data_IF_410057091867
#
_entry.id   IF_410057091867
#
_cell.length_a   1.000
_cell.length_b   1.000
_cell.length_c   1.000
_cell.angle_alpha   90.00
_cell.angle_beta   90.00
_cell.angle_gamma   90.00
#
_symmetry.space_group_name_H-M   'P 1'
#
loop_
_entity.id
_entity.type
_entity.pdbx_description
1 polymer ?
#
# COMPACT_ATOMS: atom_id res chain seq x y z
N UNK A 1 54.20 14.20 18.87
CA UNK A 1 53.19 13.77 17.52
C UNK A 1 54.01 14.93 16.83
N UNK A 2 54.62 14.17 15.66
CA UNK A 2 55.35 14.89 14.56
C UNK A 2 54.72 15.29 13.61
N UNK A 3 54.96 16.84 13.33
CA UNK A 3 53.94 17.85 12.16
C UNK A 3 54.48 16.84 11.21
N UNK A 4 53.46 16.81 10.14
CA UNK A 4 53.93 16.36 8.50
C UNK A 4 54.78 17.58 8.27
N UNK A 5 56.12 17.23 7.13
CA UNK A 5 56.51 17.85 6.41
C UNK A 5 55.70 18.57 5.61
N UNK A 6 56.02 20.09 5.54
CA UNK A 6 55.29 20.30 4.25
C UNK A 6 55.35 19.71 2.84
N UNK A 7 54.64 19.47 2.10
CA UNK A 7 54.59 19.07 0.85
C UNK A 7 55.25 19.96 -0.45
N UNK A 8 56.38 18.93 -1.19
CA UNK A 8 56.76 20.08 -2.21
C UNK A 8 55.90 20.98 -3.30
N UNK A 9 56.26 22.12 -3.63
CA UNK A 9 55.07 22.56 -4.94
C UNK A 9 54.76 21.42 -6.27
N UNK A 10 56.20 20.45 -6.18
CA UNK A 10 55.42 19.42 -7.11
C UNK A 10 54.23 18.33 -6.66
N UNK A 11 54.34 18.20 -5.91
CA UNK A 11 52.89 17.49 -4.62
C UNK A 11 51.68 17.76 -4.50
N UNK A 12 51.90 18.96 -4.37
CA UNK A 12 50.54 19.79 -4.15
C UNK A 12 50.35 19.76 -5.76
N UNK A 13 50.58 20.08 -6.56
CA UNK A 13 49.75 19.95 -7.68
C UNK A 13 49.60 18.82 -8.14
N UNK A 14 50.30 17.77 -8.15
CA UNK A 14 49.81 16.65 -8.26
C UNK A 14 48.49 16.14 -7.43
N UNK A 15 48.50 16.32 -6.17
CA UNK A 15 47.64 16.22 -5.23
C UNK A 15 46.27 17.21 -6.18
N UNK A 16 46.44 18.42 -6.03
CA UNK A 16 45.47 19.29 -6.80
C UNK A 16 44.92 18.96 -8.55
N UNK A 17 45.57 18.21 -9.23
CA UNK A 17 44.82 17.43 -9.96
C UNK A 17 44.32 16.12 -9.85
N UNK A 18 44.58 15.55 -9.33
CA UNK A 18 44.06 14.32 -8.08
C UNK A 18 42.42 14.13 -7.94
N UNK A 19 42.42 15.81 -7.00
CA UNK A 19 41.04 16.21 -6.45
C UNK A 19 40.31 16.86 -7.43
N UNK A 20 40.56 17.43 -8.80
CA UNK A 20 40.09 17.44 -9.81
C UNK A 20 39.14 16.58 -10.53
N UNK A 21 40.29 15.33 -10.63
CA UNK A 21 39.93 14.38 -11.19
C UNK A 21 38.96 13.52 -10.47
N UNK A 22 39.24 13.48 -9.09
CA UNK A 22 38.09 12.73 -8.56
C UNK A 22 36.74 13.29 -8.21
N UNK A 23 37.08 14.73 -8.48
CA UNK A 23 35.74 15.70 -8.39
C UNK A 23 35.08 15.74 -9.84
N UNK A 24 35.72 15.40 -10.83
CA UNK A 24 35.43 15.46 -12.01
C UNK A 24 34.42 14.00 -12.10
N UNK A 25 35.19 12.96 -11.91
CA UNK A 25 34.69 11.35 -11.92
C UNK A 25 33.11 11.56 -11.04
N UNK A 26 33.26 11.85 -9.43
CA UNK A 26 32.27 11.92 -8.99
C UNK A 26 30.94 12.89 -9.36
N UNK A 27 31.40 13.99 -10.13
CA UNK A 27 30.20 14.46 -10.64
C UNK A 27 29.59 14.06 -11.85
N UNK A 28 30.70 13.24 -12.76
CA UNK A 28 29.95 12.12 -13.94
C UNK A 28 29.26 11.10 -13.37
N UNK A 29 29.71 10.34 -12.00
CA UNK A 29 28.98 9.33 -11.90
C UNK A 29 27.89 9.98 -11.62
N UNK A 30 27.51 10.71 -10.43
CA UNK A 30 25.76 11.53 -10.38
C UNK A 30 25.77 11.52 -11.23
N UNK A 31 25.72 12.57 -12.11
CA UNK A 31 25.07 12.74 -13.72
C UNK A 31 24.45 11.60 -14.32
N UNK A 32 25.70 10.33 -14.59
CA UNK A 32 24.79 9.23 -15.26
C UNK A 32 23.78 8.30 -14.53
N UNK A 33 23.90 8.76 -12.93
CA UNK A 33 22.69 8.41 -11.84
C UNK A 33 21.34 9.20 -11.90
N UNK A 34 21.58 10.50 -12.62
CA UNK A 34 20.44 11.25 -12.46
C UNK A 34 19.46 11.03 -13.62
N UNK A 35 19.90 9.96 -14.51
CA UNK A 35 18.66 9.69 -15.23
C UNK A 35 17.61 9.44 -14.97
N UNK A 36 16.18 10.45 -15.21
CA UNK A 36 15.32 10.02 -14.24
C UNK A 36 14.77 9.54 -15.49
N UNK A 37 14.14 8.12 -15.20
CA UNK A 37 13.73 7.00 -15.79
C UNK A 37 12.45 7.22 -14.97
N UNK A 38 11.21 7.51 -15.97
CA UNK A 38 9.42 7.98 -15.68
C UNK A 38 9.43 5.96 -16.35
N UNK A 39 8.44 5.36 -14.83
CA UNK A 39 8.79 4.42 -14.74
C UNK A 39 6.85 4.61 -14.62
N UNK A 40 5.98 3.73 -16.11
CA UNK A 40 4.57 3.84 -16.17
C UNK A 40 4.00 3.27 -15.26
N UNK A 41 2.79 4.00 -14.48
CA UNK A 41 1.84 3.16 -13.33
C UNK A 41 1.12 2.28 -14.19
N UNK A 42 0.54 1.06 -13.38
CA UNK A 42 0.41 -0.40 -13.62
C UNK A 42 -1.38 0.39 -14.20
N UNK A 43 -2.35 0.02 -14.93
CA UNK A 43 -3.57 -0.29 -14.90
C UNK A 43 -4.45 -0.51 -13.84
N UNK A 44 -3.75 -1.37 -13.15
CA UNK A 44 -4.40 -2.03 -11.72
C UNK A 44 -3.59 -1.82 -11.00
N UNK A 45 -4.23 -1.17 -9.63
CA UNK A 45 -2.98 -1.68 -8.48
C UNK A 45 -4.38 -2.09 -7.12
N UNK A 46 -3.36 -2.69 -6.30
CA UNK A 46 -3.64 -3.04 -5.07
C UNK A 46 -4.01 -2.05 -4.04
N UNK A 47 -5.01 -1.81 -3.63
CA UNK A 47 -5.23 -1.01 -2.47
C UNK A 47 -3.96 -0.67 -1.53
N UNK A 48 -3.41 -1.88 -1.09
CA UNK A 48 -1.52 -1.44 -0.75
C UNK A 48 -0.64 -0.82 -1.52
N UNK A 49 -0.77 -0.64 -2.87
CA UNK A 49 -0.20 -0.48 -4.02
C UNK A 49 -0.31 1.26 -4.24
N UNK A 50 -1.44 1.55 -4.14
CA UNK A 50 -1.89 2.88 -4.19
C UNK A 50 -1.65 3.09 -2.76
N UNK A 51 -1.60 2.75 -1.72
CA UNK A 51 -0.98 3.74 -0.51
C UNK A 51 0.35 3.46 -0.24
N UNK A 52 0.95 2.55 -0.69
CA UNK A 52 2.56 3.06 -0.91
C UNK A 52 3.00 3.84 -2.17
N UNK A 53 2.33 3.88 -3.11
CA UNK A 53 2.62 4.80 -4.18
C UNK A 53 2.29 6.36 -2.99
N UNK A 54 1.17 6.52 -2.51
CA UNK A 54 0.92 8.18 -1.64
C UNK A 54 1.90 8.20 -0.90
N UNK A 55 2.60 7.17 0.08
CA UNK A 55 3.39 7.49 1.27
C UNK A 55 5.16 7.73 0.37
N UNK A 56 5.50 6.78 -0.62
CA UNK A 56 6.70 6.97 -1.21
C UNK A 56 7.08 6.63 -3.15
N UNK A 57 6.35 7.98 -4.29
CA UNK A 57 6.12 7.73 -5.39
C UNK A 57 7.51 7.42 -5.77
N UNK A 58 8.58 7.46 -5.11
CA UNK A 58 9.75 7.52 -5.86
C UNK A 58 10.58 6.00 -5.64
N UNK A 59 10.18 6.00 -4.05
CA UNK A 59 10.28 4.19 -3.98
C UNK A 59 9.87 3.40 -4.63
N UNK A 60 8.34 3.71 -4.83
CA UNK A 60 7.16 2.57 -5.60
C UNK A 60 7.74 2.78 -7.18
N UNK A 61 8.04 3.48 -8.00
CA UNK A 61 8.45 3.87 -8.92
C UNK A 61 10.07 3.07 -8.97
N UNK A 62 10.83 3.02 -8.00
CA UNK A 62 11.94 1.94 -8.14
C UNK A 62 11.78 0.82 -8.02
N UNK A 63 10.58 0.32 -7.16
CA UNK A 63 9.97 -0.90 -7.27
C UNK A 63 9.95 -1.97 -8.27
N UNK A 64 8.73 -0.81 -8.95
CA UNK A 64 8.33 -1.36 -10.16
C UNK A 64 9.41 -1.35 -11.14
N UNK A 65 10.65 -0.81 -11.42
CA UNK A 65 11.37 -0.96 -11.91
C UNK A 65 12.61 -2.15 -11.41
N UNK A 66 12.43 -2.62 -11.11
CA UNK A 66 13.50 -3.61 -10.16
C UNK A 66 12.80 -4.04 -8.60
N UNK A 67 12.00 -5.02 -9.36
CA UNK A 67 11.15 -5.94 -8.06
C UNK A 67 12.34 -6.97 -7.46
N UNK A 68 12.32 -7.04 -6.27
CA UNK A 68 12.93 -7.44 -5.40
C UNK A 68 12.41 -8.28 -4.70
N UNK A 69 12.88 -10.34 -4.29
CA UNK A 69 12.28 -10.46 -3.33
C UNK A 69 12.08 -10.50 -2.03
N UNK A 70 11.31 -10.00 -1.39
CA UNK A 70 10.70 -9.84 -0.22
C UNK A 70 11.04 -11.21 0.78
N UNK A 71 11.92 -11.26 1.71
CA UNK A 71 12.08 -12.06 3.04
C UNK A 71 10.43 -12.46 3.08
N UNK A 72 9.87 -13.48 4.24
CA UNK A 72 8.77 -13.84 4.49
C UNK A 72 9.17 -12.94 5.82
N UNK A 73 8.26 -12.03 5.94
CA UNK A 73 8.16 -11.79 7.57
C UNK A 73 7.16 -12.07 8.55
N UNK A 74 7.45 -12.64 9.52
CA UNK A 74 6.84 -13.23 10.92
C UNK A 74 5.79 -12.35 10.88
N UNK A 75 5.80 -11.21 10.84
CA UNK A 75 4.42 -10.39 11.53
C UNK A 75 3.28 -10.52 10.41
N UNK A 76 3.53 -10.38 9.17
CA UNK A 76 2.22 -10.34 7.97
C UNK A 76 2.09 -11.89 7.86
N UNK A 77 2.83 -13.26 8.75
CA UNK A 77 2.04 -14.49 8.89
C UNK A 77 0.82 -14.32 9.91
N UNK A 78 1.39 -13.80 10.88
CA UNK A 78 0.10 -13.32 12.00
C UNK A 78 -0.74 -13.21 11.90
N UNK A 79 -0.99 -11.93 11.06
CA UNK A 79 -1.97 -10.51 10.51
C UNK A 79 -2.85 -11.74 9.84
N UNK A 80 -2.13 -12.31 8.25
CA UNK A 80 -2.64 -13.03 7.54
C UNK A 80 -4.14 -14.60 8.39
N UNK A 81 -2.90 -15.05 9.31
CA UNK A 81 -3.79 -15.79 10.10
C UNK A 81 -4.80 -15.64 10.82
N UNK A 82 -4.42 -14.40 11.67
CA UNK A 82 -5.94 -13.86 12.26
C UNK A 82 -6.72 -13.16 11.66
N UNK A 83 -6.60 -12.97 10.12
CA UNK A 83 -7.80 -12.62 9.29
C UNK A 83 -8.78 -13.88 9.05
N UNK A 84 -7.82 -14.74 8.19
CA UNK A 84 -8.70 -16.01 8.29
C UNK A 84 -9.20 -16.62 9.23
N UNK A 85 -8.39 -16.76 10.25
CA UNK A 85 -9.70 -16.80 11.63
C UNK A 85 -11.27 -16.38 11.64
N UNK A 86 -10.95 -15.44 11.60
CA UNK A 86 -12.10 -14.34 11.71
C UNK A 86 -13.02 -14.70 10.79
N UNK A 87 -12.41 -14.94 8.99
CA UNK A 87 -13.20 -15.14 8.12
C UNK A 87 -13.94 -16.80 8.65
N UNK A 88 -13.45 -17.59 8.67
CA UNK A 88 -13.88 -18.53 9.07
C UNK A 88 -14.93 -18.60 9.90
N UNK A 89 -14.72 -18.18 10.98
CA UNK A 89 -15.54 -17.54 12.38
C UNK A 89 -16.66 -17.36 11.95
N UNK A 90 -17.03 -16.32 10.97
CA UNK A 90 -18.19 -15.39 10.29
C UNK A 90 -18.57 -16.31 9.21
N UNK A 91 -18.05 -17.26 8.37
CA UNK A 91 -18.44 -18.05 7.35
C UNK A 91 -19.02 -19.25 8.03
N UNK A 92 -18.49 -19.73 9.21
CA UNK A 92 -19.39 -20.89 9.80
C UNK A 92 -20.47 -20.59 10.34
N UNK A 93 -21.46 -19.55 10.30
CA UNK A 93 -22.97 -20.10 10.02
C UNK A 93 -23.35 -20.86 9.42
N UNK A 94 -22.56 -21.44 7.91
CA UNK A 94 -23.13 -23.04 7.70
C UNK A 94 -22.20 -24.04 7.91
N UNK A 95 -22.02 -24.82 9.32
CA UNK A 95 -21.39 -25.65 9.62
C UNK A 95 -20.81 -26.28 8.44
N UNK A 96 -19.42 -26.98 8.34
CA UNK A 96 -18.96 -27.60 9.42
C UNK A 96 -17.83 -27.54 9.90
N UNK A 97 -17.69 -27.87 11.67
CA UNK A 97 -16.27 -27.87 12.17
C UNK A 97 -14.88 -28.22 11.47
N UNK A 98 -14.09 -27.39 12.15
CA UNK A 98 -12.63 -27.47 11.40
C UNK A 98 -12.24 -28.54 12.61
N UNK A 99 -11.64 -29.32 12.06
CA UNK A 99 -10.64 -30.43 12.84
C UNK A 99 -8.99 -29.88 13.53
N UNK A 100 -8.41 -29.79 14.24
CA UNK A 100 -7.13 -29.48 14.72
C UNK A 100 -6.03 -30.71 14.63
N UNK A 101 -5.59 -30.45 13.51
CA UNK A 101 -4.39 -31.10 13.96
C UNK A 101 -3.45 -30.43 12.62
N UNK A 102 -2.14 -29.55 13.26
CA UNK A 102 -1.05 -29.70 12.69
C UNK A 102 0.33 -29.41 13.74
N UNK A 103 0.51 -29.87 14.40
CA UNK A 103 1.86 -30.08 15.65
C UNK A 103 2.84 -29.50 15.03
N UNK A 104 2.77 -27.92 15.47
CA UNK A 104 4.28 -27.05 15.45
C UNK A 104 5.49 -27.76 15.28
N UNK A 105 6.31 -27.93 14.52
CA UNK A 105 7.92 -28.23 13.74
C UNK A 105 8.90 -27.30 14.61
N UNK A 106 8.71 -26.41 14.43
CA UNK A 106 9.83 -25.33 14.96
C UNK A 106 9.67 -24.20 16.24
N UNK A 107 10.57 -24.14 17.08
CA UNK A 107 10.21 -22.49 18.46
C UNK A 107 9.64 -21.58 17.90
N UNK A 108 9.90 -20.68 16.92
CA UNK A 108 9.64 -19.76 16.25
C UNK A 108 7.91 -20.18 15.85
N UNK A 109 7.39 -21.55 15.07
CA UNK A 109 6.15 -21.56 14.94
C UNK A 109 5.13 -21.40 16.08
N UNK A 110 6.10 -22.36 17.49
CA UNK A 110 4.90 -22.34 18.83
C UNK A 110 4.66 -21.24 19.20
N UNK A 111 5.72 -20.03 19.14
CA UNK A 111 5.79 -18.27 19.52
C UNK A 111 4.35 -17.58 18.86
N UNK A 112 4.66 -17.78 17.34
CA UNK A 112 3.66 -17.52 16.60
C UNK A 112 1.88 -18.08 17.21
N UNK A 113 1.77 -19.50 17.41
CA UNK A 113 0.68 -19.82 17.79
C UNK A 113 0.18 -19.16 19.19
N UNK A 114 1.23 -19.17 19.91
CA UNK A 114 0.40 -18.10 21.26
C UNK A 114 0.17 -16.98 20.78
N UNK A 115 0.96 -16.41 20.09
CA UNK A 115 0.40 -14.95 19.85
C UNK A 115 -0.92 -14.47 19.18
N UNK A 116 -1.37 -15.86 18.30
CA UNK A 116 -2.37 -15.77 17.53
C UNK A 116 -3.50 -16.44 18.59
N UNK A 117 -3.36 -17.27 19.23
CA UNK A 117 -4.48 -17.27 20.36
C UNK A 117 -4.98 -15.67 21.64
N UNK A 118 -3.70 -15.22 21.66
CA UNK A 118 -3.53 -14.08 22.42
C UNK A 118 -4.70 -13.19 21.25
N UNK A 119 -4.32 -12.76 20.05
CA UNK A 119 -5.13 -12.24 19.59
C UNK A 119 -6.33 -12.53 19.30
N UNK A 120 -6.92 -14.31 19.38
CA UNK A 120 -8.80 -14.79 19.48
C UNK A 120 -8.85 -14.20 20.43
N UNK A 121 -8.33 -14.53 21.65
CA UNK A 121 -8.89 -13.95 22.94
C UNK A 121 -9.26 -12.15 23.09
N UNK A 122 -8.24 -11.27 22.63
CA UNK A 122 -8.07 -10.03 22.50
C UNK A 122 -9.22 -9.37 21.59
N UNK A 123 -9.83 -10.16 20.15
CA UNK A 123 -10.70 -9.66 19.71
C UNK A 123 -12.25 -10.27 20.07
N UNK A 124 -12.28 -11.37 20.90
CA UNK A 124 -13.53 -11.88 21.56
C UNK A 124 -13.83 -10.58 22.43
N UNK A 125 -12.92 -9.87 23.07
CA UNK A 125 -13.80 -9.14 23.90
C UNK A 125 -13.95 -7.84 23.26
N UNK A 126 -13.64 -7.76 22.11
CA UNK A 126 -14.31 -6.15 21.55
C UNK A 126 -16.05 -6.61 21.03
N UNK A 127 -16.42 -5.42 20.92
CA UNK A 127 -18.12 -5.10 20.31
C UNK A 127 -18.45 -5.50 19.11
N UNK A 128 -16.92 -5.79 18.29
CA UNK A 128 -16.90 -6.32 16.85
C UNK A 128 -17.11 -7.86 16.60
N UNK A 129 -16.79 -8.73 18.10
CA UNK A 129 -16.85 -9.88 17.98
C UNK A 129 -18.05 -10.38 18.44
N UNK A 130 -18.83 -9.52 19.00
CA UNK A 130 -20.26 -9.38 19.50
C UNK A 130 -21.50 -9.33 18.31
N UNK A 131 -20.78 -8.69 17.23
CA UNK A 131 -21.90 -7.65 16.24
C UNK A 131 -22.01 -8.85 14.69
N UNK A 132 -22.69 -9.27 13.99
CA UNK A 132 -23.05 -9.84 13.23
C UNK A 132 -22.51 -8.88 12.20
N UNK A 133 -21.40 -9.59 11.39
CA UNK A 133 -20.89 -8.31 10.22
C UNK A 133 -22.02 -8.80 8.90
N UNK A 134 -21.97 -7.66 8.19
CA UNK A 134 -22.88 -8.06 6.87
C UNK A 134 -21.85 -8.35 6.07
N UNK A 135 -20.96 -7.98 5.35
CA UNK A 135 -19.53 -8.94 5.18
C UNK A 135 -18.05 -9.22 5.95
N UNK A 136 -17.77 -9.99 5.19
CA UNK A 136 -16.48 -10.65 6.01
C UNK A 136 -15.57 -10.63 4.59
N UNK A 137 -14.65 -9.76 4.99
CA UNK A 137 -13.36 -10.11 3.18
C UNK A 137 -13.68 -9.15 2.22
N UNK A 138 -14.78 -8.33 2.09
CA UNK A 138 -15.34 -8.58 1.07
C UNK A 138 -14.57 -8.10 0.12
N UNK A 139 -14.30 -8.46 -1.04
CA UNK A 139 -13.96 -7.56 -2.55
C UNK A 139 -14.56 -6.67 -2.96
N UNK A 140 -13.59 -5.52 -3.66
CA UNK A 140 -13.77 -4.63 -3.64
C UNK A 140 -13.37 -4.08 -5.15
N UNK A 141 -13.78 -3.30 -5.88
CA UNK A 141 -13.33 -2.69 -7.26
C UNK A 141 -13.24 -1.43 -7.36
N UNK A 142 -12.57 -0.07 -7.53
CA UNK A 142 -12.65 0.64 -7.64
C UNK A 142 -11.88 1.42 -9.02
N UNK A 143 -12.79 2.04 -9.81
CA UNK A 143 -12.23 3.16 -10.89
C UNK A 143 -12.19 4.64 -10.37
N UNK A 144 -10.90 4.54 -10.68
CA UNK A 144 -10.66 6.31 -10.11
C UNK A 144 -9.40 6.59 -11.14
N UNK A 145 -9.45 7.62 -11.29
CA UNK A 145 -8.38 8.69 -12.26
C UNK A 145 -8.00 8.04 -13.97
N UNK A 146 -9.21 7.07 -14.19
CA UNK A 146 -8.55 6.07 -15.19
C UNK A 146 -7.72 4.79 -15.05
N UNK A 147 -7.49 4.72 -13.34
CA UNK A 147 -6.98 2.89 -13.27
C UNK A 147 -8.07 2.16 -12.49
N UNK A 148 -7.88 1.20 -12.06
CA UNK A 148 -8.67 0.20 -11.13
C UNK A 148 -7.83 -0.06 -9.74
N UNK A 149 -8.60 -0.16 -8.95
CA UNK A 149 -7.99 0.00 -7.59
C UNK A 149 -8.59 -1.40 -7.02
N UNK A 150 -7.91 -2.30 -6.78
CA UNK A 150 -8.46 -3.25 -6.00
C UNK A 150 -8.62 -3.54 -4.46
N UNK A 151 -8.98 -4.67 -3.81
CA UNK A 151 -8.57 -5.11 -2.49
C UNK A 151 -9.65 -5.77 -1.55
N UNK A 152 -9.41 -5.88 -0.78
CA UNK A 152 -11.10 -6.54 0.27
C UNK A 152 -10.91 -5.54 1.64
N UNK A 153 -11.85 -5.44 1.75
CA UNK A 153 -12.34 -5.21 3.40
C UNK A 153 -12.93 -6.01 4.32
N UNK A 154 -12.08 -5.81 5.36
CA UNK A 154 -12.31 -6.82 6.30
C UNK A 154 -13.57 -6.92 6.94
N UNK A 155 -13.92 -6.36 7.91
CA UNK A 155 -15.31 -6.31 7.45
C UNK A 155 -16.42 -5.00 7.39
N UNK A 156 -17.48 -5.31 6.79
CA UNK A 156 -18.41 -4.48 6.84
C UNK A 156 -19.65 -4.45 7.83
N UNK A 157 -20.30 -3.77 8.76
CA UNK A 157 -21.39 -3.61 9.34
C UNK A 157 -22.26 -3.11 8.96
N UNK A 158 -23.87 -3.49 8.83
CA UNK A 158 -24.81 -2.46 8.77
C UNK A 158 -25.79 -2.34 9.53
N UNK A 159 -26.53 -0.96 9.69
CA UNK A 159 -27.73 -0.72 10.35
C UNK A 159 -28.53 -0.42 10.13
N UNK A 160 -29.50 -0.45 10.11
CA UNK A 160 -31.15 -0.14 9.35
C UNK A 160 -31.21 -0.82 8.50
N UNK A 161 -32.25 -0.84 7.56
CA UNK A 161 -32.81 -1.31 6.02
C UNK A 161 -33.45 -0.07 5.30
N UNK A 162 -33.25 -0.52 3.61
CA UNK A 162 -33.60 0.21 2.51
C UNK A 162 -33.15 1.44 2.47
N UNK A 163 -33.18 2.51 1.89
CA UNK A 163 -32.78 3.43 1.76
C UNK A 163 -32.12 3.83 2.61
N UNK A 164 -32.05 4.01 4.04
CA UNK A 164 -32.10 4.97 5.45
C UNK A 164 -30.74 3.57 5.76
N UNK A 165 -30.39 3.11 5.46
CA UNK A 165 -28.88 1.93 5.93
C UNK A 165 -28.27 2.65 5.80
N UNK A 166 -27.19 3.13 7.23
CA UNK A 166 -25.65 2.91 7.12
C UNK A 166 -25.14 1.86 7.50
N UNK A 167 -23.76 2.16 6.88
CA UNK A 167 -22.78 0.98 6.76
C UNK A 167 -21.12 1.62 7.72
N UNK A 168 -20.75 0.81 8.61
CA UNK A 168 -19.64 1.29 9.23
C UNK A 168 -18.26 -0.38 8.60
N UNK A 169 -17.38 0.31 7.87
CA UNK A 169 -16.70 -0.50 7.47
C UNK A 169 -15.76 -0.23 8.88
N UNK A 170 -15.20 -1.41 8.73
CA UNK A 170 -13.82 -1.86 10.19
C UNK A 170 -12.74 -2.62 9.04
N UNK A 171 -11.49 -2.12 9.58
CA UNK A 171 -9.88 -2.67 9.02
C UNK A 171 -8.88 -3.47 10.91
N UNK A 172 -9.19 -4.49 10.53
CA UNK A 172 -8.87 -4.59 12.46
C UNK A 172 -6.95 -4.92 12.06
N UNK A 173 -6.40 -4.42 12.59
CA UNK A 173 -5.13 -4.48 12.91
C UNK A 173 -4.48 -4.90 14.08
N UNK A 174 -3.52 -6.06 13.90
CA UNK A 174 -3.07 -7.17 14.93
C UNK A 174 -1.86 -6.33 15.07
N UNK A 175 -0.82 -5.10 14.45
CA UNK A 175 0.20 -4.80 15.01
C UNK A 175 -0.08 -3.77 16.77
N UNK A 176 0.56 -3.39 17.41
CA UNK A 176 1.05 -2.47 18.54
C UNK A 176 0.56 -0.81 18.20
N UNK A 177 1.53 -0.49 17.08
CA UNK A 177 1.64 0.87 17.28
C UNK A 177 0.72 1.40 16.31
N UNK A 178 0.03 2.55 16.24
CA UNK A 178 -1.06 3.31 15.95
C UNK A 178 -0.56 4.09 14.24
N UNK A 179 0.26 2.99 13.22
CA UNK A 179 0.86 3.17 11.84
C UNK A 179 -0.14 3.75 10.91
N UNK A 180 -1.81 3.14 11.28
CA UNK A 180 -2.46 2.99 10.13
C UNK A 180 -2.57 3.70 9.20
N UNK A 181 -2.87 4.46 8.10
CA UNK A 181 -2.92 5.17 7.43
C UNK A 181 -4.29 5.78 7.11
N UNK A 182 -4.95 6.47 7.33
CA UNK A 182 -6.14 7.07 7.08
C UNK A 182 -6.87 6.80 6.05
N UNK A 183 -5.80 6.72 4.94
CA UNK A 183 -6.37 6.93 3.34
C UNK A 183 -6.88 5.19 2.98
N UNK A 184 -6.02 4.34 4.10
CA UNK A 184 -6.84 3.03 3.76
C UNK A 184 -8.41 3.23 3.91
N UNK A 185 -8.97 3.52 4.73
CA UNK A 185 -10.22 3.97 5.13
C UNK A 185 -10.66 4.80 4.09
N UNK A 186 -10.61 5.90 3.75
CA UNK A 186 -10.81 6.35 2.68
C UNK A 186 -11.29 5.98 1.27
N UNK A 187 -10.19 5.24 1.32
CA UNK A 187 -10.12 4.22 0.04
C UNK A 187 -11.64 2.89 0.01
N UNK A 188 -11.69 2.57 1.21
CA UNK A 188 -12.52 1.26 1.08
C UNK A 188 -13.99 2.01 1.59
N UNK A 189 -14.32 3.34 2.43
CA UNK A 189 -15.37 3.58 2.05
C UNK A 189 -15.88 4.62 0.48
N UNK A 190 -15.17 4.84 -0.18
CA UNK A 190 -15.22 5.12 -1.11
C UNK A 190 -15.99 3.94 -1.89
N UNK A 191 -14.65 2.57 -2.25
CA UNK A 191 -15.24 1.74 -2.61
C UNK A 191 -16.62 1.15 -2.23
N UNK A 192 -17.03 0.89 -1.27
CA UNK A 192 -17.92 0.20 -0.73
C UNK A 192 -19.16 1.66 -1.03
N UNK A 193 -19.46 2.66 -0.91
CA UNK A 193 -20.30 3.32 -1.37
C UNK A 193 -20.54 3.15 -2.65
N UNK A 194 -19.68 3.46 -4.01
CA UNK A 194 -19.92 3.01 -4.92
C UNK A 194 -20.66 1.85 -5.25
N UNK A 195 -19.90 0.76 -4.82
CA UNK A 195 -20.49 -0.36 -4.91
C UNK A 195 -21.63 -0.61 -4.79
N UNK A 196 -22.08 -0.13 -3.45
CA UNK A 196 -23.86 -0.41 -3.12
C UNK A 196 -24.62 0.55 -3.72
N UNK A 197 -24.18 1.90 -4.28
CA UNK A 197 -24.92 2.66 -4.77
C UNK A 197 -25.93 3.64 -3.74
N UNK A 198 -24.95 3.55 -2.87
CA UNK A 198 -25.37 4.67 -1.32
C UNK A 198 -24.05 6.37 -1.10
N UNK A 199 -25.05 7.35 -0.64
CA UNK A 199 -24.25 7.77 -0.35
C UNK A 199 -22.77 8.03 0.51
N UNK A 200 -21.76 8.71 0.07
CA UNK A 200 -20.85 8.02 0.95
C UNK A 200 -20.70 8.47 2.60
N UNK A 201 -21.44 9.52 3.03
CA UNK A 201 -21.88 9.53 4.04
C UNK A 201 -22.90 9.15 5.04
N UNK A 202 -23.29 7.90 4.37
CA UNK A 202 -23.91 6.73 5.25
C UNK A 202 -23.01 5.44 4.88
N UNK A 203 -21.44 5.60 4.51
CA UNK A 203 -20.49 4.93 5.08
C UNK A 203 -19.31 5.54 6.32
N UNK A 204 -19.62 4.98 7.77
CA UNK A 204 -18.51 5.42 8.40
C UNK A 204 -17.36 4.11 7.91
N UNK A 205 -15.80 4.62 8.34
CA UNK A 205 -15.12 3.70 8.85
C UNK A 205 -14.59 4.11 9.71
N UNK A 206 -13.37 2.51 10.85
CA UNK A 206 -12.88 2.70 11.46
C UNK A 206 -11.94 1.54 12.14
N UNK A 207 -10.51 2.11 12.13
CA UNK A 207 -9.49 1.33 12.80
C UNK A 207 -10.03 0.42 13.65
N UNK A 208 -9.69 -0.80 13.97
CA UNK A 208 -9.76 -1.78 15.59
C UNK A 208 -8.12 -2.11 15.20
N UNK A 209 -7.83 -1.96 16.85
CA UNK A 209 -6.75 -2.29 17.05
C UNK A 209 -6.52 -3.69 17.84
N UNK A 210 -6.64 -4.90 17.53
CA UNK A 210 -7.07 -5.90 17.92
C UNK A 210 -6.85 -6.18 19.22
N UNK A 211 -5.33 -6.03 19.80
CA UNK A 211 -4.12 -6.35 20.82
C UNK A 211 -5.03 -5.58 22.28
N UNK A 212 -5.66 -4.17 21.93
CA UNK A 212 -5.92 -3.24 22.74
C UNK A 212 -7.34 -3.18 22.94
N UNK A 213 -7.99 -3.89 21.72
CA UNK A 213 -9.94 -3.48 21.72
C UNK A 213 -9.66 -1.68 21.50
N UNK A 214 -8.43 -1.31 21.17
CA UNK A 214 -8.96 0.10 20.80
C UNK A 214 -9.39 0.58 19.21
N UNK A 215 -10.63 1.09 19.51
CA UNK A 215 -11.17 1.79 18.31
C UNK A 215 -10.81 3.03 17.31
N UNK A 216 -10.20 3.48 16.32
CA UNK A 216 -9.98 4.67 16.14
C UNK A 216 -10.94 5.10 14.74
N UNK A 217 -11.37 6.12 15.20
CA UNK A 217 -12.50 6.68 13.45
C UNK A 217 -11.99 8.04 13.30
N UNK A 218 -11.11 7.83 12.14
CA UNK A 218 -10.35 9.60 11.87
C UNK A 218 -12.34 10.12 11.39
N UNK A 219 -11.62 11.21 11.47
CA UNK A 219 -12.69 12.56 11.38
C UNK A 219 -13.05 13.19 10.05
N UNK A 220 -11.50 13.24 9.08
CA UNK A 220 -11.39 13.80 8.26
C UNK A 220 -10.40 13.30 7.27
N UNK A 221 -11.70 11.91 6.30
CA UNK A 221 -11.03 10.81 5.72
C UNK A 221 -11.31 11.83 4.18
N UNK A 222 -10.07 11.20 3.25
CA UNK A 222 -10.16 12.12 2.10
C UNK A 222 -11.12 11.47 0.73
N UNK A 223 -12.05 12.87 -0.03
CA UNK A 223 -13.06 12.31 -0.48
C UNK A 223 -12.53 11.65 -1.84
N UNK A 224 -13.32 11.81 -2.97
CA UNK A 224 -12.80 10.77 -4.64
C UNK A 224 -11.80 11.69 -4.99
N UNK A 225 -12.18 13.38 -5.17
CA UNK A 225 -11.05 14.42 -5.73
C UNK A 225 -9.67 13.84 -5.26
N UNK A 226 -9.41 14.04 -4.04
CA UNK A 226 -8.91 13.64 -3.53
C UNK A 226 -7.70 12.69 -3.56
N UNK A 227 -8.08 11.45 -3.82
CA UNK A 227 -7.92 10.45 -3.89
C UNK A 227 -7.37 10.27 -5.71
N UNK A 228 -8.17 11.32 -6.35
CA UNK A 228 -7.82 11.46 -7.67
C UNK A 228 -6.52 11.98 -7.71
N UNK A 229 -6.47 13.09 -7.30
CA UNK A 229 -4.90 14.18 -6.97
C UNK A 229 -3.70 13.31 -6.73
N UNK A 230 -4.25 11.93 -6.47
CA UNK A 230 -2.72 11.51 -5.58
C UNK A 230 -2.50 10.34 -6.88
N UNK A 231 -3.12 10.17 -8.06
CA UNK A 231 -3.57 9.19 -9.05
C UNK A 231 -2.78 9.95 -10.24
N UNK A 232 -3.38 11.38 -10.30
CA UNK A 232 -3.39 11.96 -11.46
C UNK A 232 -1.66 13.09 -11.20
N UNK A 233 -1.53 12.97 -10.68
CA UNK A 233 0.15 13.62 -11.19
C UNK A 233 0.80 12.70 -12.18
N UNK A 234 0.56 12.71 -13.23
CA UNK A 234 1.40 12.43 -14.35
C UNK A 234 1.00 13.01 -15.73
N UNK A 235 2.11 14.29 -16.35
CA UNK A 235 2.05 14.98 -17.28
C UNK A 235 1.16 14.54 -18.38
N UNK A 236 0.10 14.74 -18.54
CA UNK A 236 -0.82 14.40 -20.09
C UNK A 236 0.11 14.31 -21.18
N UNK A 237 1.23 13.09 -21.32
CA UNK A 237 1.77 13.47 -23.02
C UNK A 237 0.86 13.49 -24.06
N UNK A 238 0.41 14.84 -24.57
CA UNK A 238 -0.33 14.83 -25.40
C UNK A 238 0.64 14.43 -26.56
N UNK A 239 -0.29 12.66 -27.02
CA UNK A 239 0.15 12.64 -28.01
C UNK A 239 -0.39 13.37 -29.36
N UNK A 240 0.79 14.29 -29.54
CA UNK A 240 0.49 14.88 -31.41
C UNK A 240 0.96 14.04 -32.60
N UNK A 241 -0.08 13.09 -32.74
CA UNK A 241 -0.36 12.19 -34.08
C UNK A 241 -0.69 13.28 -35.27
N UNK A 242 -0.18 14.05 -35.72
CA UNK A 242 -0.48 14.84 -36.67
C UNK A 242 1.13 15.08 -37.36
N UNK A 243 1.34 14.34 -38.48
CA UNK A 243 2.34 14.97 -39.38
C UNK A 243 2.22 14.14 -40.47
N UNK A 244 1.55 14.55 -42.34
CA UNK A 244 1.06 13.97 -43.30
C UNK A 244 2.49 13.82 -43.91
N UNK A 245 2.32 12.30 -44.52
CA UNK A 245 3.64 12.17 -45.08
C UNK A 245 3.92 13.53 -46.65
N UNK A 246 5.31 13.94 -46.72
CA UNK A 246 5.53 14.29 -47.90
C UNK A 246 5.21 13.50 -49.32
N UNK A 247 4.55 14.73 -50.28
CA UNK A 247 5.09 13.63 -51.87
C UNK A 247 5.88 14.46 -52.09
N UNK A 248 6.83 13.62 -53.14
CA UNK A 248 7.28 14.07 -54.33
C UNK A 248 8.75 13.98 -54.10
N UNK A 249 9.81 12.99 -55.02
CA UNK A 249 10.62 13.53 -55.88
C UNK A 249 10.10 12.57 -56.98
N UNK A 250 9.98 13.11 -58.32
CA UNK A 250 9.64 12.64 -59.42
C UNK A 250 10.51 12.14 -60.31
N UNK A 251 10.24 11.52 -61.09
CA UNK A 251 11.14 10.82 -62.30
C UNK A 251 12.08 11.70 -63.23
N UNK A 252 12.93 11.39 -63.80
CA UNK A 252 13.32 12.05 -64.86
C UNK A 252 15.00 11.44 -65.69
N UNK A 253 14.98 10.43 -66.31
CA UNK A 253 15.81 10.11 -67.35
C UNK A 253 17.59 9.97 -66.97
#
# INVERSE_FOLDING_TARGET
>A
PAQPAPLTPEEARTLASWDRDLDALTGELLRARTSVTDVPLPASLTASQLLRLAADPDGFAQELARPMPRPPQPAARRGTRFHAWVEARFEELTLPMLEPDDLPGTEAEIADERDLEALKDAFERTEYAHRTPHRVEAPFQLAIAGRVVRGRIDAVYRTGDGEGATYEIVDWKTNRTRTADPLQLALYRLAWAEQQGVPLESVDAAFLYVRTGEVVRPDDLPGREALERLLGEEPVAEVNCEEPPNQDVGAGR
#
